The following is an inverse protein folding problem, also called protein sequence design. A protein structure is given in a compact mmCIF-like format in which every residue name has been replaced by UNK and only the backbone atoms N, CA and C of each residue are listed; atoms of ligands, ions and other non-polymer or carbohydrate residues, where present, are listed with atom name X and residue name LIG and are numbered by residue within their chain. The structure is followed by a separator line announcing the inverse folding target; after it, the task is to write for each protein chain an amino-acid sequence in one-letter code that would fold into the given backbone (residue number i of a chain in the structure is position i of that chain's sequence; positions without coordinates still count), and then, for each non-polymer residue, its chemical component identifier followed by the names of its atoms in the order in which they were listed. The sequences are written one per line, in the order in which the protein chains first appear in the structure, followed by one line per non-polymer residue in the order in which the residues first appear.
data_IF_730585111733
#
_entry.id   IF_730585111733
#
_cell.length_a   1.000
_cell.length_b   1.000
_cell.length_c   1.000
_cell.angle_alpha   90.00
_cell.angle_beta   90.00
_cell.angle_gamma   90.00
#
_symmetry.space_group_name_H-M   'P 1'
#
loop_
_entity.id
_entity.type
_entity.pdbx_description
1 polymer ?
#
# COMPACT_ATOMS: atom_id res chain seq x y z
N UNK A 1 13.20 -16.79 -3.60
CA UNK A 1 12.13 -17.02 -3.66
C UNK A 1 11.57 -15.41 -3.02
N UNK A 2 11.11 -15.06 -1.82
CA UNK A 2 10.91 -14.05 -1.22
C UNK A 2 11.51 -12.40 -2.54
N UNK A 3 12.61 -12.55 -2.64
CA UNK A 3 12.93 -11.21 -3.83
C UNK A 3 12.74 -11.88 -5.29
N UNK A 4 12.35 -12.35 -5.46
CA UNK A 4 11.72 -13.07 -6.87
C UNK A 4 10.38 -12.01 -6.90
N UNK A 5 9.92 -12.72 -5.50
CA UNK A 5 7.98 -11.65 -5.76
C UNK A 5 8.06 -10.52 -5.30
N UNK A 6 9.04 -9.47 -4.84
CA UNK A 6 9.18 -8.16 -4.43
C UNK A 6 8.94 -8.19 -3.00
N UNK A 7 8.70 -9.03 -2.43
CA UNK A 7 9.05 -8.71 -1.05
C UNK A 7 10.67 -8.38 -0.17
N UNK A 8 10.57 -7.45 0.69
CA UNK A 8 11.51 -6.94 0.96
C UNK A 8 12.12 -7.20 1.93
N UNK A 9 13.36 -7.28 2.48
CA UNK A 9 13.56 -8.02 4.24
C UNK A 9 12.82 -7.61 5.27
N UNK A 10 12.42 -5.98 4.97
CA UNK A 10 11.31 -5.30 5.91
C UNK A 10 9.98 -5.58 5.87
N UNK A 11 9.56 -6.02 5.00
CA UNK A 11 8.30 -6.97 4.84
C UNK A 11 8.41 -8.83 5.16
N UNK A 12 9.55 -9.48 4.75
CA UNK A 12 9.77 -10.76 5.23
C UNK A 12 9.69 -10.61 6.65
N UNK A 13 10.62 -9.38 7.32
CA UNK A 13 10.83 -9.68 8.40
C UNK A 13 9.28 -9.37 9.95
N UNK A 14 8.91 -8.09 8.78
CA UNK A 14 7.29 -8.25 9.91
C UNK A 14 6.72 -8.97 9.75
N UNK A 15 6.46 -9.91 8.39
CA UNK A 15 5.87 -11.08 8.51
C UNK A 15 6.07 -12.42 9.26
N UNK A 16 7.25 -12.18 9.63
CA UNK A 16 7.73 -13.51 10.68
C UNK A 16 7.93 -13.17 11.90
N UNK A 17 7.87 -11.87 12.35
CA UNK A 17 7.73 -11.07 13.63
C UNK A 17 6.15 -11.45 13.87
N UNK A 18 5.39 -11.30 13.06
CA UNK A 18 3.75 -11.19 13.18
C UNK A 18 3.49 -13.07 13.29
N UNK A 19 3.73 -13.98 12.62
CA UNK A 19 3.61 -15.22 12.78
C UNK A 19 4.26 -15.50 14.32
N UNK A 20 5.59 -15.45 14.75
CA UNK A 20 6.41 -16.16 15.56
C UNK A 20 5.21 -15.36 16.84
N UNK A 21 4.29 -14.29 16.86
CA UNK A 21 3.56 -13.43 18.38
C UNK A 21 2.61 -14.34 18.03
N UNK A 22 1.72 -14.90 16.81
CA UNK A 22 0.34 -15.29 16.75
C UNK A 22 0.77 -17.04 17.50
N UNK A 23 1.90 -17.75 16.96
CA UNK A 23 2.64 -19.17 17.75
C UNK A 23 2.42 -18.67 18.89
N UNK A 24 3.17 -17.95 19.56
CA UNK A 24 3.22 -17.70 21.25
C UNK A 24 2.14 -17.60 21.51
N UNK A 25 0.70 -16.75 21.20
CA UNK A 25 -0.25 -16.62 21.40
C UNK A 25 -0.87 -18.00 21.30
N UNK A 26 -1.34 -18.87 20.37
CA UNK A 26 -1.40 -20.30 20.56
C UNK A 26 -1.08 -20.80 21.78
N UNK A 27 0.30 -21.04 21.95
CA UNK A 27 0.49 -21.63 23.02
C UNK A 27 0.43 -21.26 24.39
N UNK A 28 0.27 -20.08 24.50
CA UNK A 28 -0.10 -19.41 26.23
C UNK A 28 -1.66 -19.67 26.05
N UNK A 29 -2.51 -19.74 25.13
CA UNK A 29 -3.77 -20.00 25.18
C UNK A 29 -3.93 -21.39 25.62
N UNK A 30 -3.23 -22.16 25.28
CA UNK A 30 -3.40 -23.70 24.87
C UNK A 30 -3.11 -24.51 26.34
N UNK A 31 -2.02 -23.35 27.17
CA UNK A 31 -1.81 -24.07 28.62
C UNK A 31 -2.73 -23.26 29.40
N UNK A 32 -4.00 -22.58 28.86
CA UNK A 32 -4.89 -22.01 29.79
C UNK A 32 -4.82 -20.88 30.58
N UNK A 33 -3.58 -20.43 30.11
CA UNK A 33 -2.84 -18.88 30.62
C UNK A 33 -3.49 -17.94 30.23
N UNK A 34 -4.03 -17.01 30.50
CA UNK A 34 -4.79 -15.28 30.47
C UNK A 34 -3.57 -14.98 29.20
N UNK A 35 -3.87 -14.81 28.28
CA UNK A 35 -2.40 -13.92 27.64
C UNK A 35 -2.51 -12.77 27.69
N UNK A 36 -1.36 -12.57 28.23
CA UNK A 36 -0.51 -11.56 28.74
C UNK A 36 1.19 -11.33 27.46
N UNK A 37 1.20 -10.17 27.40
CA UNK A 37 2.17 -9.92 26.67
C UNK A 37 3.65 -9.83 26.84
N UNK A 38 3.66 -10.34 28.49
CA UNK A 38 5.23 -10.87 29.12
C UNK A 38 5.39 -12.18 28.71
N UNK A 39 4.27 -13.17 28.44
CA UNK A 39 4.20 -14.37 28.35
C UNK A 39 4.75 -14.54 26.72
N UNK A 40 3.43 -13.49 25.99
CA UNK A 40 3.97 -13.88 24.81
C UNK A 40 5.59 -13.13 24.17
N UNK A 41 6.10 -11.98 24.71
CA UNK A 41 7.43 -11.62 24.76
C UNK A 41 8.57 -12.84 25.11
N UNK A 42 8.37 -13.77 26.30
CA UNK A 42 9.38 -15.02 26.30
C UNK A 42 8.97 -15.37 25.37
N UNK A 43 8.20 -15.71 24.77
CA UNK A 43 7.77 -17.30 24.01
C UNK A 43 8.41 -16.84 22.27
N UNK A 44 7.96 -15.82 22.07
CA UNK A 44 8.22 -15.39 21.23
C UNK A 44 9.95 -14.78 20.73
N UNK A 45 10.58 -14.65 21.66
CA UNK A 45 11.42 -13.47 21.76
C UNK A 45 11.59 -12.11 21.35
N UNK A 46 10.18 -11.66 21.12
CA UNK A 46 10.29 -10.34 20.84
C UNK A 46 10.31 -9.65 21.80
N UNK A 47 10.32 -7.94 21.88
CA UNK A 47 10.41 -6.88 23.16
C UNK A 47 9.12 -6.78 23.39
N UNK A 48 8.90 -6.75 24.24
CA UNK A 48 7.49 -6.30 25.23
C UNK A 48 6.46 -5.40 23.97
N UNK A 49 7.38 -4.14 24.21
CA UNK A 49 6.59 -3.07 23.20
C UNK A 49 6.41 -3.45 22.05
N UNK A 50 6.96 -4.28 21.25
CA UNK A 50 6.62 -4.86 19.86
C UNK A 50 5.68 -5.66 19.80
N UNK A 51 5.48 -6.66 21.00
CA UNK A 51 4.62 -7.35 20.83
C UNK A 51 3.24 -6.66 21.64
N UNK A 52 2.79 -5.66 22.50
CA UNK A 52 2.02 -5.04 22.98
C UNK A 52 1.51 -4.25 21.51
N UNK A 53 2.59 -3.73 20.92
CA UNK A 53 1.88 -2.84 19.80
C UNK A 53 1.60 -3.61 18.98
N UNK A 54 1.72 -4.93 18.39
CA UNK A 54 0.94 -5.60 17.64
C UNK A 54 -0.29 -6.22 17.82
N UNK A 55 0.03 -6.70 18.99
CA UNK A 55 -1.72 -7.41 19.81
C UNK A 55 -2.33 -6.21 20.00
N UNK A 56 -2.22 -4.77 20.41
CA UNK A 56 -3.03 -3.70 20.29
C UNK A 56 -3.14 -3.35 18.88
N UNK A 57 -3.60 -4.18 17.63
CA UNK A 57 -3.65 -3.10 16.56
C UNK A 57 -3.18 -1.60 16.61
N UNK A 58 -2.13 -1.25 17.34
CA UNK A 58 -1.59 -0.02 16.84
C UNK A 58 -1.15 0.10 15.74
N UNK A 59 -0.26 -1.36 15.40
CA UNK A 59 0.64 -1.71 13.71
C UNK A 59 -1.02 -1.79 13.27
N UNK A 60 -1.79 -0.33 13.12
CA UNK A 60 -2.24 -0.40 11.47
C UNK A 60 -1.06 -0.50 10.48
N UNK A 61 -0.65 -1.60 10.31
CA UNK A 61 0.79 -2.35 9.38
C UNK A 61 1.52 -0.81 9.05
N UNK A 62 1.99 -0.12 9.48
CA UNK A 62 2.98 1.00 9.30
C UNK A 62 2.57 1.20 7.81
N UNK A 63 2.32 2.51 7.21
CA UNK A 63 1.85 2.78 5.93
C UNK A 63 3.59 2.91 5.45
N UNK A 64 4.44 2.59 5.97
CA UNK A 64 5.88 3.19 5.75
C UNK A 64 7.05 1.86 5.04
N UNK A 65 6.07 0.83 4.96
CA UNK A 65 6.56 -0.34 4.10
C UNK A 65 6.65 -0.27 2.87
N UNK A 66 6.07 0.95 1.87
CA UNK A 66 6.12 1.23 0.94
C UNK A 66 7.55 1.28 0.26
N UNK A 67 7.73 0.12 -0.76
CA UNK A 67 9.25 0.10 -0.88
C UNK A 67 9.52 1.59 -1.91
N UNK A 68 10.52 1.84 -2.23
CA UNK A 68 11.06 3.25 -2.67
C UNK A 68 10.51 2.93 -4.22
N UNK A 69 10.60 2.17 -4.90
CA UNK A 69 10.08 1.95 -6.70
C UNK A 69 8.96 1.90 -6.46
N UNK A 70 7.98 1.30 -5.21
CA UNK A 70 6.58 1.48 -5.31
C UNK A 70 6.12 3.04 -4.92
N UNK A 71 6.54 3.87 -4.17
CA UNK A 71 6.34 5.08 -4.17
C UNK A 71 6.73 6.05 -5.06
N UNK A 72 7.14 6.11 -6.18
CA UNK A 72 7.57 6.62 -7.83
C UNK A 72 6.57 6.27 -8.23
N UNK A 73 6.13 4.90 -8.19
CA UNK A 73 4.64 4.66 -8.68
C UNK A 73 3.46 5.30 -8.56
N UNK A 74 3.25 5.25 -6.91
CA UNK A 74 2.35 6.20 -6.19
C UNK A 74 1.95 7.77 -6.27
N UNK A 75 3.77 8.33 -6.46
CA UNK A 75 3.44 9.84 -7.04
C UNK A 75 3.37 9.93 -8.73
N UNK A 76 3.86 8.71 -9.70
CA UNK A 76 3.46 9.20 -10.85
C UNK A 76 2.07 8.57 -10.58
N UNK A 77 1.02 8.20 -10.28
CA UNK A 77 -0.09 8.22 -10.29
C UNK A 77 -1.04 9.08 -9.70
N UNK A 78 -0.36 9.75 -8.77
CA UNK A 78 -0.71 11.25 -7.97
C UNK A 78 -0.55 12.61 -8.88
N UNK A 79 0.73 12.35 -9.82
CA UNK A 79 0.44 13.55 -10.49
C UNK A 79 -0.65 13.26 -11.51
N UNK A 80 -1.10 12.61 -12.23
CA UNK A 80 -1.82 12.30 -13.27
C UNK A 80 -0.96 12.47 -14.62
N UNK A 81 0.17 11.64 -14.43
CA UNK A 81 1.29 11.83 -15.39
C UNK A 81 0.96 10.98 -16.22
N UNK A 82 1.47 10.90 -17.75
CA UNK A 82 0.58 10.16 -18.88
C UNK A 82 1.40 8.82 -18.80
N UNK A 83 0.50 7.45 -19.41
CA UNK A 83 1.06 6.36 -19.36
C UNK A 83 2.79 6.01 -19.20
N UNK A 84 3.13 6.96 -20.36
CA UNK A 84 4.57 7.03 -21.00
C UNK A 84 5.36 8.18 -20.60
N UNK A 85 6.30 8.37 -19.97
CA UNK A 85 7.11 9.24 -19.42
C UNK A 85 8.84 9.34 -19.94
N UNK A 86 9.37 10.42 -19.84
CA UNK A 86 11.00 9.67 -20.25
C UNK A 86 11.31 9.62 -19.38
N UNK A 87 12.61 8.77 -19.37
CA UNK A 87 13.67 8.59 -17.99
C UNK A 87 14.19 9.84 -18.23
N UNK A 88 14.72 10.36 -18.82
CA UNK A 88 15.71 11.91 -18.68
C UNK A 88 15.13 12.74 -19.53
N UNK A 89 14.58 14.12 -19.18
CA UNK A 89 14.19 15.03 -20.04
C UNK A 89 15.19 16.33 -19.48
N UNK A 90 15.56 16.62 -20.75
CA UNK A 90 16.43 18.38 -20.80
C UNK A 90 15.06 19.51 -20.97
N UNK A 91 14.00 19.52 -21.28
CA UNK A 91 13.08 20.56 -21.86
C UNK A 91 11.91 20.07 -21.08
N UNK A 92 12.04 20.26 -19.56
CA UNK A 92 11.34 20.36 -18.46
C UNK A 92 9.95 19.39 -18.38
N UNK A 93 9.88 18.54 -19.68
CA UNK A 93 9.23 17.39 -19.56
C UNK A 93 9.07 16.24 -18.53
N UNK A 94 8.04 16.22 -17.66
CA UNK A 94 8.18 14.66 -16.62
C UNK A 94 8.77 14.04 -17.41
N UNK A 95 9.41 13.68 -16.24
CA UNK A 95 10.98 12.02 -16.53
C UNK A 95 10.61 11.41 -14.80
N UNK A 96 10.89 10.02 -15.13
CA UNK A 96 11.40 9.43 -14.11
C UNK A 96 12.37 9.73 -13.03
N UNK A 97 13.45 10.52 -13.74
CA UNK A 97 14.56 10.79 -12.70
C UNK A 97 14.01 11.92 -11.75
N UNK A 98 13.11 13.24 -12.38
CA UNK A 98 12.32 13.83 -11.49
C UNK A 98 11.45 13.80 -10.63
N UNK A 99 10.67 12.66 -10.82
CA UNK A 99 9.85 11.92 -10.05
C UNK A 99 10.17 11.21 -9.29
N UNK A 100 11.21 10.17 -9.25
CA UNK A 100 12.59 9.62 -8.39
C UNK A 100 13.20 10.89 -7.45
N UNK A 101 13.61 12.10 -7.86
CA UNK A 101 14.05 12.53 -6.90
C UNK A 101 13.32 13.80 -5.51
N UNK A 102 11.71 13.41 -6.33
CA UNK A 102 10.77 13.98 -5.05
C UNK A 102 10.62 12.67 -4.36
N UNK A 103 11.03 11.32 -3.65
CA UNK A 103 10.84 10.22 -3.56
C UNK A 103 12.00 9.88 -2.41
N UNK A 104 13.01 9.79 -3.49
CA UNK A 104 14.34 9.80 -2.74
C UNK A 104 15.48 10.65 -2.82
N UNK A 105 16.74 10.41 -2.07
CA UNK A 105 17.96 11.23 -2.32
C UNK A 105 18.61 10.63 -2.79
N UNK A 106 18.57 9.25 -3.09
CA UNK A 106 19.18 8.17 -3.93
C UNK A 106 19.77 8.59 -5.09
N UNK A 107 21.12 8.29 -5.59
CA UNK A 107 21.57 8.72 -6.56
C UNK A 107 21.54 7.42 -7.55
N UNK A 108 21.01 6.06 -7.36
CA UNK A 108 20.61 4.78 -8.02
C UNK A 108 19.67 4.87 -8.55
N UNK A 109 19.24 5.95 -9.03
CA UNK A 109 17.87 5.59 -9.76
C UNK A 109 17.56 5.03 -10.88
N UNK A 110 18.94 4.46 -11.31
CA UNK A 110 18.99 3.32 -12.65
C UNK A 110 18.51 1.93 -11.61
N UNK A 111 19.01 1.45 -10.53
CA UNK A 111 18.93 0.26 -9.73
C UNK A 111 17.34 0.57 -9.61
N UNK A 112 16.73 1.35 -9.29
CA UNK A 112 15.49 1.42 -8.83
C UNK A 112 14.35 1.05 -9.91
N UNK A 113 15.10 2.03 -11.13
CA UNK A 113 14.38 1.16 -12.41
C UNK A 113 14.18 -0.16 -12.59
N UNK A 114 15.41 -0.70 -12.80
CA UNK A 114 15.68 -2.00 -13.23
C UNK A 114 14.73 -3.20 -11.85
N UNK A 115 14.48 -2.51 -11.08
CA UNK A 115 13.27 -3.01 -9.73
C UNK A 115 12.04 -2.95 -10.39
N UNK A 116 11.45 -1.75 -10.72
CA UNK A 116 10.37 -1.64 -11.44
C UNK A 116 9.96 -2.70 -12.92
N UNK A 117 11.10 -2.78 -13.71
CA UNK A 117 11.13 -3.44 -14.53
C UNK A 117 11.22 -5.05 -14.54
N UNK A 118 12.07 -5.33 -13.26
CA UNK A 118 11.88 -6.75 -12.25
C UNK A 118 10.97 -7.08 -11.98
N UNK A 119 9.90 -6.12 -11.61
CA UNK A 119 8.36 -6.44 -11.01
C UNK A 119 6.98 -6.40 -12.30
N UNK A 120 7.71 -5.94 -13.42
CA UNK A 120 6.87 -5.79 -14.64
C UNK A 120 5.78 -4.77 -14.03
N UNK A 121 6.10 -3.46 -13.83
CA UNK A 121 5.68 -2.51 -13.47
C UNK A 121 5.38 -1.28 -14.25
N UNK A 122 6.65 -1.42 -14.85
CA UNK A 122 7.19 -0.51 -16.20
C UNK A 122 7.77 -1.29 -16.98
N UNK A 123 8.05 -0.73 -17.95
CA UNK A 123 8.97 -1.25 -19.24
C UNK A 123 9.68 0.21 -19.68
N UNK A 124 10.78 0.19 -20.14
CA UNK A 124 11.94 0.84 -20.67
C UNK A 124 12.20 0.39 -21.96
N UNK A 125 12.08 1.59 -23.09
CA UNK A 125 12.61 1.26 -24.17
C UNK A 125 13.12 2.55 -24.47
N UNK A 126 14.51 2.57 -25.40
CA UNK A 126 15.19 3.66 -25.65
C UNK A 126 15.03 4.59 -24.97
N UNK A 127 14.68 6.19 -24.75
CA UNK A 127 14.19 7.23 -23.43
C UNK A 127 12.98 7.11 -22.67
N UNK A 128 12.01 5.72 -23.24
CA UNK A 128 10.74 5.96 -22.75
C UNK A 128 10.61 5.39 -21.72
N UNK A 129 10.13 5.57 -20.44
CA UNK A 129 9.70 4.63 -19.58
C UNK A 129 7.95 4.37 -19.44
N UNK A 130 7.09 3.36 -19.77
CA UNK A 130 5.92 3.08 -20.18
C UNK A 130 5.51 2.50 -18.60
N UNK A 131 4.43 2.93 -17.87
CA UNK A 131 3.80 2.67 -16.71
C UNK A 131 2.76 1.27 -17.36
N UNK A 132 2.95 -0.05 -16.97
CA UNK A 132 2.10 -1.06 -16.61
C UNK A 132 1.08 -1.18 -15.92
N UNK A 133 0.25 -1.16 -16.12
CA UNK A 133 -1.40 -0.61 -14.97
C UNK A 133 -0.90 -2.20 -14.45
N UNK A 134 -1.00 -2.79 -12.82
CA UNK A 134 -1.43 -4.08 -12.35
C UNK A 134 -2.13 -4.79 -13.28
N UNK A 135 -2.39 -5.19 -14.07
CA UNK A 135 -3.35 -6.29 -14.40
C UNK A 135 -3.95 -7.08 -13.84
N UNK A 136 -4.55 -7.58 -13.58
CA UNK A 136 -4.89 -8.86 -12.71
C UNK A 136 -5.03 -10.03 -13.56
N UNK A 137 -3.39 -10.43 -14.09
CA UNK A 137 -3.07 -11.58 -14.43
C UNK A 137 -3.65 -12.84 -13.70
N UNK A 138 -4.61 -13.39 -13.59
CA UNK A 138 -5.76 -14.98 -13.00
C UNK A 138 -4.17 -15.72 -12.96
N UNK A 139 -2.94 -15.65 -13.40
CA UNK A 139 -1.46 -16.51 -13.29
C UNK A 139 -0.46 -15.83 -12.42
N UNK A 140 -1.20 -14.73 -11.81
CA UNK A 140 0.12 -14.08 -10.82
C UNK A 140 -0.65 -14.06 -9.18
N UNK A 141 -0.23 -15.55 -8.46
CA UNK A 141 -0.75 -16.04 -7.24
C UNK A 141 -0.57 -14.61 -6.21
N UNK A 142 0.94 -13.87 -6.58
CA UNK A 142 1.09 -13.41 -5.21
C UNK A 142 0.55 -11.49 -5.74
N UNK A 143 -0.08 -11.04 -6.73
CA UNK A 143 -1.32 -10.09 -6.61
C UNK A 143 -2.36 -9.74 -6.05
N UNK A 144 -2.95 -11.35 -6.09
CA UNK A 144 -4.25 -11.56 -5.86
C UNK A 144 -4.30 -11.44 -3.76
N UNK A 145 -3.66 -11.81 -2.98
CA UNK A 145 -3.71 -11.82 -1.17
C UNK A 145 -3.25 -10.35 -0.92
N UNK A 146 -2.30 -9.84 -1.61
CA UNK A 146 -2.58 -8.32 -1.46
C UNK A 146 -3.42 -7.73 -1.54
N UNK A 147 -4.01 -7.98 -3.18
CA UNK A 147 -5.49 -7.04 -3.60
C UNK A 147 -6.60 -7.46 -2.76
N UNK A 148 -6.78 -8.74 -2.19
CA UNK A 148 -8.06 -9.01 -1.54
C UNK A 148 -7.50 -8.66 0.20
N UNK A 149 -5.96 -8.60 0.64
CA UNK A 149 -6.47 -7.68 1.65
C UNK A 149 -6.72 -6.07 1.63
N UNK A 150 -5.72 -5.46 0.78
CA UNK A 150 -6.90 -4.21 0.28
C UNK A 150 -7.74 -3.98 0.43
N UNK A 151 -8.61 -4.88 -0.53
CA UNK A 151 -10.08 -4.87 -0.80
C UNK A 151 -11.13 -4.81 0.70
N UNK A 152 -10.33 -6.20 1.65
CA UNK A 152 -10.97 -6.31 2.74
C UNK A 152 -10.84 -5.33 3.48
N UNK A 153 -9.72 -4.40 3.71
CA UNK A 153 -9.49 -3.09 4.64
C UNK A 153 -10.04 -1.93 4.13
N UNK A 154 -10.17 -2.15 2.53
CA UNK A 154 -11.45 -1.00 1.81
C UNK A 154 -13.03 -1.11 2.81
N UNK A 155 -13.09 -2.35 2.41
CA UNK A 155 -14.89 -3.20 2.95
C UNK A 155 -14.59 -3.28 4.27
N UNK A 156 -13.96 -2.83 5.03
CA UNK A 156 -14.05 -2.97 6.58
C UNK A 156 -14.11 -1.29 6.68
N UNK A 157 -13.26 -0.31 6.37
CA UNK A 157 -13.40 1.15 6.38
C UNK A 157 -15.07 1.46 6.16
N UNK A 158 -15.11 1.08 5.00
CA UNK A 158 -16.24 1.67 4.71
C UNK A 158 -17.73 0.76 5.01
N UNK A 159 -17.87 -0.33 6.04
CA UNK A 159 -18.74 -0.63 7.05
C UNK A 159 -18.75 -0.02 8.21
N UNK A 160 -17.00 -0.15 8.61
CA UNK A 160 -17.12 0.96 9.62
C UNK A 160 -17.65 2.53 10.03
N UNK A 161 -17.72 3.10 8.59
CA UNK A 161 -18.25 4.30 8.22
C UNK A 161 -20.00 4.63 8.25
N UNK A 162 -20.16 3.68 7.85
CA UNK A 162 -21.65 3.34 7.33
C UNK A 162 -22.30 3.03 8.77
N UNK A 163 -22.24 1.94 9.64
CA UNK A 163 -22.67 1.83 11.30
C UNK A 163 -21.90 3.07 12.07
N UNK A 164 -20.96 3.85 11.91
CA UNK A 164 -20.75 4.87 12.65
C UNK A 164 -21.71 6.21 12.06
N UNK A 165 -22.05 6.19 10.88
CA UNK A 165 -23.00 7.46 10.51
C UNK A 165 -24.74 6.72 11.48
N UNK A 166 -24.78 5.63 11.09
CA UNK A 166 -26.08 5.22 11.77
C UNK A 166 -25.97 5.17 13.59
N UNK A 167 -24.67 4.94 14.51
CA UNK A 167 -24.83 4.64 15.50
C UNK A 167 -24.05 5.70 16.50
N UNK A 168 -23.67 7.03 15.66
CA UNK A 168 -22.79 8.12 16.34
C UNK A 168 -23.69 9.57 15.99
N UNK A 169 -24.09 9.68 16.71
CA UNK A 169 -24.48 11.36 16.83
C UNK A 169 -23.41 12.32 16.65
N UNK A 170 -22.47 12.43 17.30
CA UNK A 170 -21.93 13.29 17.57
C UNK A 170 -20.71 13.73 16.79
N UNK A 171 -20.68 13.27 15.62
CA UNK A 171 -19.72 13.73 14.97
C UNK A 171 -20.58 13.52 13.00
N UNK A 172 -19.90 14.59 12.14
CA UNK A 172 -20.29 14.59 10.80
C UNK A 172 -20.30 13.35 10.31
N UNK A 173 -21.55 12.77 9.75
CA UNK A 173 -21.44 11.78 8.92
C UNK A 173 -20.49 11.43 7.69
N UNK A 174 -19.51 10.53 7.32
CA UNK A 174 -18.89 10.01 7.06
C UNK A 174 -19.86 9.78 5.25
N UNK A 175 -19.66 10.70 4.15
CA UNK A 175 -20.59 10.85 3.24
C UNK A 175 -20.50 9.38 1.95
N UNK A 176 -21.07 8.42 2.55
CA UNK A 176 -21.16 7.00 1.90
C UNK A 176 -22.38 7.15 1.42
N UNK A 177 -22.47 8.04 0.10
CA UNK A 177 -23.47 7.78 -0.65
C UNK A 177 -23.47 6.53 -1.69
N UNK A 178 -23.56 5.06 -1.11
CA UNK A 178 -23.84 4.18 -1.97
C UNK A 178 -25.13 4.49 -3.19
N UNK A 179 -24.55 5.27 -4.28
CA UNK A 179 -25.58 4.98 -5.26
C UNK A 179 -25.36 3.82 -5.84
N UNK A 180 -26.67 3.32 -6.04
CA UNK A 180 -26.95 1.85 -6.25
C UNK A 180 -26.64 2.05 -8.35
N UNK A 181 -25.95 1.39 -9.18
CA UNK A 181 -24.90 1.62 -10.50
C UNK A 181 -25.45 0.56 -10.95
N UNK A 182 -25.86 0.04 -12.33
CA UNK A 182 -25.98 -0.81 -12.58
C UNK A 182 -24.64 -1.16 -13.15
N UNK A 183 -23.84 -0.66 -13.08
CA UNK A 183 -21.92 -0.99 -13.43
C UNK A 183 -21.45 0.53 -13.34
N UNK A 184 -20.43 0.35 -13.40
CA UNK A 184 -19.49 1.77 -13.67
C UNK A 184 -18.94 1.74 -15.19
N UNK A 185 -20.23 2.37 -15.55
CA UNK A 185 -19.81 2.89 -17.38
C UNK A 185 -18.09 3.48 -17.44
N UNK A 186 -17.77 3.07 -18.84
CA UNK A 186 -16.44 4.00 -19.34
C UNK A 186 -16.38 5.50 -18.59
N UNK A 187 -17.20 6.47 -18.64
CA UNK A 187 -17.34 7.70 -18.47
C UNK A 187 -17.63 7.69 -16.80
N UNK A 188 -18.10 7.34 -16.41
CA UNK A 188 -17.80 6.95 -15.11
C UNK A 188 -17.11 6.26 -13.76
N UNK A 189 -16.41 5.85 -14.67
CA UNK A 189 -14.93 5.31 -14.29
C UNK A 189 -13.84 6.13 -14.43
N UNK A 190 -13.96 7.38 -15.62
CA UNK A 190 -13.16 8.20 -15.99
C UNK A 190 -12.89 9.63 -14.87
N UNK A 191 -14.19 10.21 -14.88
CA UNK A 191 -14.50 10.74 -14.14
C UNK A 191 -14.40 10.37 -12.48
N UNK A 192 -14.24 9.42 -12.16
CA UNK A 192 -14.42 8.92 -11.08
C UNK A 192 -12.43 8.81 -10.17
N UNK A 193 -11.62 8.64 -11.96
CA UNK A 193 -10.66 8.25 -11.61
C UNK A 193 -9.50 9.92 -11.49
N UNK A 194 -10.32 10.77 -12.18
CA UNK A 194 -10.07 12.36 -12.29
C UNK A 194 -10.25 13.02 -11.04
N UNK A 195 -11.44 12.85 -10.28
CA UNK A 195 -11.87 12.90 -8.42
C UNK A 195 -11.10 12.73 -7.82
N UNK A 196 -10.80 11.43 -7.97
CA UNK A 196 -10.05 10.77 -6.84
C UNK A 196 -8.68 11.66 -7.16
N UNK A 197 -7.89 11.43 -8.22
CA UNK A 197 -6.70 12.46 -8.25
C UNK A 197 -6.86 13.64 -7.68
N UNK A 198 -7.95 14.46 -8.35
CA UNK A 198 -8.07 15.86 -7.58
C UNK A 198 -7.85 15.88 -5.82
N UNK A 199 -8.49 14.79 -5.61
CA UNK A 199 -8.89 14.84 -3.72
C UNK A 199 -7.45 14.91 -3.39
N UNK A 200 -6.99 13.96 -3.84
CA UNK A 200 -5.26 13.80 -3.72
C UNK A 200 -4.37 14.91 -4.09
N UNK A 201 -4.83 15.82 -4.81
CA UNK A 201 -3.83 16.91 -5.20
C UNK A 201 -4.50 18.13 -4.10
N UNK A 202 -5.26 18.33 -3.72
CA UNK A 202 -6.10 18.94 -2.40
C UNK A 202 -5.32 18.77 -1.44
N UNK A 203 -5.22 17.03 -0.68
CA UNK A 203 -4.38 16.95 0.68
C UNK A 203 -2.93 17.46 0.23
N UNK A 204 -2.35 16.81 -0.89
CA UNK A 204 -1.01 16.82 -0.98
C UNK A 204 -0.56 18.29 -0.87
N UNK A 205 -1.35 19.31 -1.39
CA UNK A 205 -1.09 21.00 -1.16
C UNK A 205 -1.38 21.75 0.55
N UNK A 206 -2.20 20.87 1.33
CA UNK A 206 -3.02 21.27 2.97
C UNK A 206 -1.67 20.57 3.70
N UNK A 207 -0.68 19.94 3.47
CA UNK A 207 0.47 19.08 3.90
C UNK A 207 2.26 19.63 3.75
N UNK A 208 2.52 20.51 3.10
CA UNK A 208 3.28 20.93 2.58
C UNK A 208 3.25 22.34 2.70
#
# INVERSE_FOLDING_TARGET
MGLELGITYKEFNAAIKQMFVEQANGIVKNKGGKVMDAAVSIISGLSRTYVTQLINNKTKASREWVSTPVRILVTWVAQDLESVISYFSEDDTPDIATLAKGVTLDKFIKVILDELVRLKQVSVTDNKVTFIPVSIDENQATGKETLLLDFTDNLQAHALAGVGDLTNTSYVPFLEQAVKVDGIHKNSAKYLSKFNVDIWKEVYKENH
#
